data_IF_231590483338
#
_entry.id   IF_231590483338
#
_cell.length_a   1.000
_cell.length_b   1.000
_cell.length_c   1.000
_cell.angle_alpha   90.00
_cell.angle_beta   90.00
_cell.angle_gamma   90.00
#
_symmetry.space_group_name_H-M   'P 1'
#
loop_
_entity.id
_entity.type
_entity.pdbx_description
1 polymer ?
#
# COMPACT_ATOMS: atom_id res chain seq x y z
N UNK A 1 -11.11 -16.14 11.31
CA UNK A 1 -12.10 -14.92 11.89
C UNK A 1 -12.30 -15.12 13.42
N UNK A 2 -11.93 -14.11 14.19
CA UNK A 2 -11.71 -13.86 15.53
C UNK A 2 -13.24 -14.91 16.31
N UNK A 3 -13.25 -15.56 17.01
CA UNK A 3 -14.16 -15.61 17.86
C UNK A 3 -15.52 -14.37 18.21
N UNK A 4 -16.55 -14.81 18.16
CA UNK A 4 -17.51 -14.09 18.35
C UNK A 4 -17.74 -13.70 19.75
N UNK A 5 -17.37 -14.29 20.97
CA UNK A 5 -17.48 -13.77 22.12
C UNK A 5 -15.95 -12.64 22.62
N UNK A 6 -15.26 -12.46 21.44
CA UNK A 6 -14.29 -11.14 21.58
C UNK A 6 -14.95 -9.69 20.90
N UNK A 7 -16.25 -9.93 20.24
CA UNK A 7 -16.88 -8.84 19.44
C UNK A 7 -17.70 -8.38 20.43
N UNK A 8 -18.56 -8.76 21.86
CA UNK A 8 -18.87 -8.35 22.45
C UNK A 8 -18.27 -6.59 22.84
N UNK A 9 -19.51 -5.88 23.48
CA UNK A 9 -19.25 -4.79 23.74
C UNK A 9 -18.78 -5.11 25.22
N UNK A 10 -17.89 -4.52 25.67
CA UNK A 10 -16.85 -4.16 26.72
C UNK A 10 -15.63 -4.79 26.87
N UNK A 11 -15.38 -5.47 25.61
CA UNK A 11 -13.85 -5.77 25.24
C UNK A 11 -13.19 -5.46 24.09
N UNK A 12 -13.73 -5.82 22.82
CA UNK A 12 -13.50 -5.27 21.38
C UNK A 12 -14.36 -4.13 21.08
N UNK A 13 -14.56 -3.01 21.47
CA UNK A 13 -15.72 -1.81 21.57
C UNK A 13 -16.21 -1.63 20.30
N UNK A 14 -14.85 -1.31 19.60
CA UNK A 14 -14.82 -0.78 18.18
C UNK A 14 -14.30 -1.44 17.25
N UNK A 15 -14.70 -2.21 15.72
CA UNK A 15 -13.89 -2.54 14.72
C UNK A 15 -13.47 -1.53 13.73
N UNK A 16 -12.92 -1.34 13.46
CA UNK A 16 -11.79 -0.50 12.43
C UNK A 16 -11.16 -1.18 11.22
N UNK A 17 -12.27 -0.95 9.87
CA UNK A 17 -11.99 -1.36 8.63
C UNK A 17 -10.66 -0.39 8.13
N UNK A 18 -9.66 -0.74 7.89
CA UNK A 18 -8.55 0.10 7.21
C UNK A 18 -8.01 -0.88 5.61
N UNK A 19 -9.01 -0.54 4.58
CA UNK A 19 -8.29 -0.64 3.09
C UNK A 19 -7.55 -0.82 2.82
N UNK A 20 -7.00 -1.22 1.74
CA UNK A 20 -5.93 -0.52 0.89
C UNK A 20 -5.79 0.97 0.80
N UNK A 21 -4.22 1.34 0.48
CA UNK A 21 -4.11 2.71 0.93
C UNK A 21 -4.30 3.66 -0.45
N UNK A 22 -4.74 4.69 -0.88
CA UNK A 22 -5.16 5.39 -1.36
C UNK A 22 -3.82 6.40 -1.98
N UNK A 23 -3.88 6.98 -3.45
CA UNK A 23 -3.00 7.68 -4.07
C UNK A 23 -1.99 8.44 -3.01
N UNK A 24 -2.27 9.37 -2.01
CA UNK A 24 -2.21 10.47 -1.19
C UNK A 24 -1.02 9.59 -0.08
N UNK A 25 -1.67 8.17 0.62
CA UNK A 25 -1.64 7.69 1.17
C UNK A 25 -0.27 6.34 0.95
N UNK A 26 -0.39 6.14 -0.40
CA UNK A 26 0.96 5.66 -0.98
C UNK A 26 2.09 6.58 -1.23
N UNK A 27 2.11 8.16 -1.55
CA UNK A 27 2.89 8.61 -1.63
C UNK A 27 3.54 9.22 -0.36
N UNK A 28 2.96 9.25 0.85
CA UNK A 28 3.34 8.89 2.09
C UNK A 28 3.97 7.61 2.25
N UNK A 29 3.63 6.73 1.88
CA UNK A 29 4.20 5.25 2.62
C UNK A 29 5.51 5.24 1.63
N UNK A 30 5.46 6.07 0.09
CA UNK A 30 7.08 6.11 -0.17
C UNK A 30 8.17 6.45 0.21
N UNK A 31 7.45 8.11 0.37
CA UNK A 31 8.21 8.93 0.92
C UNK A 31 8.76 7.86 2.59
N UNK A 32 8.24 7.54 3.41
CA UNK A 32 8.50 6.49 4.80
C UNK A 32 9.24 5.63 4.35
N UNK A 33 9.05 4.62 3.51
CA UNK A 33 9.94 3.53 2.89
C UNK A 33 11.16 4.15 2.14
N UNK A 34 11.46 4.79 1.51
CA UNK A 34 12.70 5.65 0.90
C UNK A 34 13.70 6.35 1.87
N UNK A 35 12.91 7.39 3.01
CA UNK A 35 13.97 7.33 4.10
C UNK A 35 14.20 6.52 5.10
N UNK A 36 13.69 5.71 5.59
CA UNK A 36 13.62 4.15 6.26
C UNK A 36 14.87 3.73 5.88
N UNK A 37 14.77 3.59 4.07
CA UNK A 37 16.01 2.88 3.66
C UNK A 37 17.03 3.66 3.23
N UNK A 38 17.32 4.61 3.88
CA UNK A 38 18.75 5.62 3.80
C UNK A 38 18.58 6.61 2.36
N UNK A 39 17.32 6.47 1.70
CA UNK A 39 16.96 6.97 0.61
C UNK A 39 16.88 8.26 0.86
N UNK A 40 17.67 9.22 -0.25
CA UNK A 40 17.28 11.13 -0.50
C UNK A 40 15.90 10.81 -1.37
N UNK A 41 14.68 11.23 -0.75
CA UNK A 41 13.37 11.10 -1.03
C UNK A 41 13.67 12.70 -2.26
N UNK A 42 13.92 13.40 -2.61
CA UNK A 42 14.29 14.28 -3.19
C UNK A 42 14.66 13.51 -4.89
N UNK A 43 15.39 12.31 -5.08
CA UNK A 43 16.01 11.48 -6.11
C UNK A 43 14.87 10.88 -6.95
N UNK A 44 13.80 10.93 -6.00
CA UNK A 44 12.76 10.30 -6.69
C UNK A 44 11.25 10.46 -7.22
N UNK A 45 10.91 10.38 -8.30
CA UNK A 45 9.63 10.78 -8.97
C UNK A 45 8.62 10.22 -8.11
N UNK A 46 8.08 9.79 -6.96
CA UNK A 46 7.44 9.75 -6.20
C UNK A 46 5.81 9.77 -6.73
N UNK A 47 5.67 10.54 -7.64
CA UNK A 47 4.36 10.88 -8.76
C UNK A 47 4.21 9.43 -9.63
N UNK A 48 5.45 9.58 -10.22
CA UNK A 48 4.83 8.21 -11.25
C UNK A 48 4.95 6.79 -10.31
N UNK A 49 5.90 6.65 -9.18
CA UNK A 49 5.64 5.79 -8.45
C UNK A 49 4.21 5.18 -7.99
N UNK A 50 3.47 6.64 -7.06
CA UNK A 50 2.17 6.33 -6.88
C UNK A 50 1.34 6.16 -8.29
N UNK A 51 1.32 5.91 -9.39
CA UNK A 51 0.93 6.12 -10.15
C UNK A 51 0.86 4.53 -10.72
N UNK A 52 2.25 3.99 -10.67
CA UNK A 52 2.32 2.79 -10.81
C UNK A 52 1.92 1.38 -9.72
N UNK A 53 1.80 2.34 -8.46
CA UNK A 53 1.42 1.28 -7.81
C UNK A 53 0.18 1.35 -7.16
N UNK A 54 -0.68 1.49 -8.23
CA UNK A 54 -2.51 1.38 -7.49
C UNK A 54 -2.74 -0.36 -7.67
N UNK A 55 -3.55 -0.11 -6.06
CA UNK A 55 -4.09 -0.97 -5.31
C UNK A 55 -3.02 -2.17 -5.06
N UNK A 56 -1.53 -1.44 -4.51
CA UNK A 56 -0.27 -1.97 -3.73
C UNK A 56 -0.81 -1.96 -2.04
N UNK A 57 -0.12 -2.41 -1.06
CA UNK A 57 -0.49 -2.29 -0.22
C UNK A 57 0.53 -1.83 0.27
N UNK A 58 1.31 -1.25 1.94
CA UNK A 58 1.68 -0.43 1.77
C UNK A 58 3.61 -1.70 2.31
N UNK A 59 3.03 -3.15 2.56
CA UNK A 59 3.66 -4.27 2.70
C UNK A 59 4.84 -4.38 1.08
N UNK A 60 3.80 -4.27 -0.37
CA UNK A 60 4.35 -4.84 -1.28
C UNK A 60 4.61 -3.44 -1.73
N UNK A 61 4.99 -1.99 -1.81
CA UNK A 61 5.74 -0.65 -1.82
C UNK A 61 6.99 -1.31 -1.16
N UNK A 62 7.03 -1.32 0.06
CA UNK A 62 8.49 -2.13 0.91
C UNK A 62 9.43 -3.23 0.02
N UNK A 63 8.42 -3.90 -0.26
CA UNK A 63 9.04 -5.22 -0.54
C UNK A 63 9.71 -4.66 -2.47
N UNK A 64 9.04 -4.07 -3.04
CA UNK A 64 9.29 -3.30 -4.24
C UNK A 64 10.98 -2.67 -4.37
N UNK A 65 10.92 -1.58 -3.18
CA UNK A 65 11.59 -0.87 -2.99
C UNK A 65 13.06 -1.59 -2.56
N UNK A 66 12.57 -2.73 -2.11
CA UNK A 66 13.92 -3.56 -1.32
C UNK A 66 14.67 -4.16 -2.31
N UNK A 67 13.50 -5.10 -2.88
CA UNK A 67 13.71 -5.58 -4.45
C UNK A 67 14.88 -4.85 -5.55
N UNK A 68 14.38 -3.23 -5.76
CA UNK A 68 15.04 -2.40 -6.34
C UNK A 68 16.53 -2.31 -5.97
N UNK A 69 16.52 -2.16 -4.48
CA UNK A 69 18.30 -1.66 -3.72
C UNK A 69 19.08 -2.90 -4.08
N UNK A 70 18.40 -4.37 -3.92
CA UNK A 70 19.22 -5.47 -4.31
C UNK A 70 19.60 -5.34 -5.93
N UNK A 71 18.49 -4.96 -6.69
CA UNK A 71 19.12 -4.88 -8.19
C UNK A 71 19.96 -4.28 -8.69
N UNK A 72 20.02 -2.96 -8.01
CA UNK A 72 20.87 -2.01 -8.17
C UNK A 72 21.94 -1.84 -7.56
N UNK A 73 21.97 -2.51 -6.44
CA UNK A 73 23.43 -3.22 -5.73
C UNK A 73 24.25 -4.42 -6.57
N UNK A 74 23.56 -5.03 -7.10
CA UNK A 74 24.49 -5.90 -7.98
C UNK A 74 25.20 -5.69 -9.36
N UNK A 75 24.18 -4.33 -9.42
CA UNK A 75 24.63 -3.55 -10.66
C UNK A 75 25.84 -2.29 -10.59
N UNK A 76 26.08 -2.56 -9.26
CA UNK A 76 26.92 -1.17 -8.56
C UNK A 76 26.73 0.34 -9.08
N UNK A 77 25.43 0.67 -9.05
CA UNK A 77 24.79 1.48 -9.31
C UNK A 77 23.72 2.05 -7.76
N UNK A 78 23.45 3.05 -8.05
CA UNK A 78 21.99 4.00 -7.23
C UNK A 78 21.19 3.35 -7.43
N UNK A 79 20.24 3.46 -6.55
CA UNK A 79 18.67 3.12 -6.95
C UNK A 79 18.05 4.20 -7.51
N UNK A 80 17.63 4.42 -8.64
CA UNK A 80 16.69 5.38 -9.15
C UNK A 80 15.55 5.31 -9.13
N UNK A 81 14.42 6.30 -9.92
CA UNK A 81 12.75 5.50 -9.83
C UNK A 81 12.36 4.64 -10.41
N UNK A 82 13.61 4.03 -11.65
CA UNK A 82 13.26 3.43 -12.59
C UNK A 82 13.30 2.33 -12.20
N UNK A 83 14.10 1.69 -11.47
CA UNK A 83 14.82 0.66 -10.90
C UNK A 83 13.61 0.08 -9.94
N UNK A 84 12.73 1.18 -9.09
CA UNK A 84 11.83 0.59 -8.47
C UNK A 84 10.07 0.56 -9.15
N UNK A 85 10.31 1.33 -10.36
CA UNK A 85 9.48 0.69 -11.67
C UNK A 85 9.24 -0.08 -12.24
N UNK A 86 10.79 -0.77 -12.28
CA UNK A 86 10.52 -2.00 -12.98
C UNK A 86 10.06 -3.51 -11.67
N UNK A 87 10.57 -2.56 -11.20
CA UNK A 87 10.25 -3.95 -9.78
C UNK A 87 8.25 -3.74 -9.24
N UNK A 88 7.92 -2.61 -9.41
CA UNK A 88 6.40 -2.83 -9.46
C UNK A 88 5.52 -3.28 -11.01
N UNK A 89 6.78 -3.00 -11.86
CA UNK A 89 5.86 -3.74 -13.14
C UNK A 89 5.96 -5.48 -12.93
N UNK A 90 6.87 -5.40 -12.49
CA UNK A 90 7.01 -7.48 -12.53
C UNK A 90 6.45 -7.99 -11.15
N UNK A 91 5.44 -6.95 -10.68
CA UNK A 91 4.64 -7.65 -9.12
C UNK A 91 3.44 -7.37 -9.56
N UNK A 92 2.55 -8.62 -9.31
CA UNK A 92 1.02 -8.33 -9.42
C UNK A 92 0.37 -8.24 -8.22
N UNK A 93 -0.21 -7.39 -8.13
CA UNK A 93 -0.95 -6.59 -6.10
C UNK A 93 -1.44 -7.62 -5.80
N UNK A 94 -1.56 -7.44 -4.57
CA UNK A 94 -2.56 -8.18 -3.12
C UNK A 94 -4.21 -7.98 -3.69
N UNK A 95 -4.58 -6.92 -4.35
CA UNK A 95 -5.51 -6.31 -4.74
C UNK A 95 -5.97 -6.94 -6.20
N UNK A 96 -5.45 -7.57 -6.90
CA UNK A 96 -5.68 -8.31 -8.17
C UNK A 96 -5.52 -9.52 -7.68
N UNK A 97 -4.53 -10.62 -6.85
CA UNK A 97 -4.25 -12.02 -6.60
C UNK A 97 -5.92 -12.19 -5.43
N UNK A 98 -5.64 -11.49 -4.54
CA UNK A 98 -7.16 -11.82 -3.82
C UNK A 98 -8.20 -11.28 -3.87
N UNK A 99 -8.55 -10.45 -4.84
CA UNK A 99 -9.60 -9.62 -5.25
C UNK A 99 -10.80 -10.36 -4.35
N UNK A 100 -11.76 -11.37 -4.91
CA UNK A 100 -12.77 -11.84 -3.88
C UNK A 100 -12.30 -11.90 -2.15
N UNK A 101 -11.64 -12.12 -1.84
CA UNK A 101 -11.35 -11.90 -0.94
C UNK A 101 -11.55 -10.64 0.25
N UNK A 102 -10.64 -9.35 -0.37
CA UNK A 102 -10.59 -8.37 -0.37
C UNK A 102 -12.18 -8.06 -0.18
N UNK A 103 -13.18 -8.03 -1.61
CA UNK A 103 -14.27 -7.90 -1.62
C UNK A 103 -15.39 -8.28 -0.33
N UNK A 104 -15.36 -9.45 -0.08
CA UNK A 104 -15.85 -10.26 0.92
C UNK A 104 -15.90 -9.44 2.18
N UNK A 105 -14.09 -9.17 2.61
CA UNK A 105 -13.78 -7.93 3.55
C UNK A 105 -14.82 -7.11 3.88
N UNK A 106 -14.64 -6.39 2.57
CA UNK A 106 -15.24 -4.96 2.64
C UNK A 106 -16.99 -5.42 3.17
N UNK A 107 -17.63 -6.31 2.18
CA UNK A 107 -18.52 -6.86 2.58
C UNK A 107 -19.33 -6.85 3.94
N UNK A 108 -17.87 -7.65 4.38
CA UNK A 108 -18.27 -7.93 6.18
C UNK A 108 -18.49 -6.68 6.63
N UNK A 109 -17.49 -5.86 6.60
CA UNK A 109 -16.69 -4.57 7.03
C UNK A 109 -17.78 -3.35 7.07
N UNK A 110 -18.95 -3.47 6.07
CA UNK A 110 -20.39 -2.84 5.93
C UNK A 110 -20.82 -2.57 7.35
N UNK A 111 -21.08 -3.96 7.18
CA UNK A 111 -22.16 -4.29 8.94
C UNK A 111 -21.55 -4.24 10.01
N UNK A 112 -20.21 -4.08 10.12
CA UNK A 112 -19.79 -4.50 11.12
C UNK A 112 -18.19 -4.08 11.58
N UNK A 113 -18.03 -2.88 11.32
CA UNK A 113 -17.06 -2.05 11.65
C UNK A 113 -16.95 -0.57 10.91
N UNK A 114 -16.40 0.28 11.61
CA UNK A 114 -16.29 1.65 10.94
C UNK A 114 -15.00 1.84 10.21
N UNK A 115 -15.52 2.26 9.07
CA UNK A 115 -14.38 2.89 8.29
C UNK A 115 -13.72 3.71 8.48
N UNK A 116 -12.05 3.41 8.84
CA UNK A 116 -11.07 4.46 8.73
C UNK A 116 -10.51 5.15 7.87
N UNK A 117 -10.54 3.96 6.65
CA UNK A 117 -9.84 4.87 5.08
C UNK A 117 -10.48 5.38 4.97
N UNK A 118 -10.02 6.24 3.87
CA UNK A 118 -10.56 7.72 2.95
C UNK A 118 -10.86 6.60 1.01
N UNK A 119 -11.70 6.88 1.08
CA UNK A 119 -11.76 6.53 -0.49
C UNK A 119 -10.69 7.68 -1.77
N UNK A 120 -10.34 6.72 -2.37
CA UNK A 120 -9.32 7.25 -3.86
C UNK A 120 -10.70 8.57 -3.82
N UNK A 121 -10.06 9.74 -3.42
CA UNK A 121 -10.50 11.07 -4.33
C UNK A 121 -10.71 10.96 -5.32
N UNK A 122 -11.84 11.03 -5.77
CA UNK A 122 -12.07 11.04 -7.08
C UNK A 122 -11.31 11.99 -7.83
N UNK A 123 -10.62 11.59 -8.59
CA UNK A 123 -9.85 12.65 -9.51
C UNK A 123 -10.60 14.10 -9.95
N UNK A 124 -10.11 14.92 -8.89
CA UNK A 124 -10.71 16.43 -8.91
C UNK A 124 -11.14 17.05 -10.66
N UNK A 125 -11.79 16.32 -11.33
CA UNK A 125 -11.73 17.14 -12.37
C UNK A 125 -12.18 18.51 -12.34
N UNK A 126 -11.30 19.94 -12.92
CA UNK A 126 -11.62 20.95 -13.03
C UNK A 126 -10.82 21.52 -13.31
#
# INVERSE_FOLDING_TARGET
>A
MLPPELIRKGRFDEIFFVDLPNSAERQAIFRVQLARHKQNVADFNLAKLVAASQGFSGAEIDAAIKSAMYAAFADKKFMDTDAVLAELSSTVPLSATRAEDIERLRQWAQERAVQASYPEAAEAGA
#
